data_IF_256795610276
#
_entry.id   IF_256795610276
#
_cell.length_a   1.000
_cell.length_b   1.000
_cell.length_c   1.000
_cell.angle_alpha   90.00
_cell.angle_beta   90.00
_cell.angle_gamma   90.00
#
_symmetry.space_group_name_H-M   'P 1'
#
loop_
_entity.id
_entity.type
_entity.pdbx_description
1 polymer ?
#
# COMPACT_ATOMS: atom_id res chain seq x y z
N UNK A 1 -8.22 -15.39 5.91
CA UNK A 1 -7.47 -14.06 5.28
C UNK A 1 -6.55 -13.81 5.47
N UNK A 2 -5.31 -13.84 6.50
CA UNK A 2 -4.20 -13.15 6.86
C UNK A 2 -3.16 -14.27 6.15
N UNK A 3 -3.61 -15.79 5.79
CA UNK A 3 -2.88 -16.25 4.24
C UNK A 3 -2.43 -15.85 3.05
N UNK A 4 -3.38 -14.66 2.94
CA UNK A 4 -2.57 -13.77 1.69
C UNK A 4 -1.73 -13.57 1.58
N UNK A 5 -1.52 -12.41 3.12
CA UNK A 5 0.25 -11.81 3.62
C UNK A 5 1.11 -12.47 3.54
N UNK A 6 0.68 -14.02 4.15
CA UNK A 6 1.90 -15.03 4.29
C UNK A 6 2.18 -15.71 3.16
N UNK A 7 1.60 -15.88 1.99
CA UNK A 7 1.11 -16.45 0.68
C UNK A 7 2.74 -15.46 -0.05
N UNK A 8 2.12 -14.16 -0.11
CA UNK A 8 2.77 -13.23 -0.44
C UNK A 8 4.03 -12.63 -0.22
N UNK A 9 4.29 -12.90 1.64
CA UNK A 9 5.94 -13.09 1.64
C UNK A 9 6.15 -14.30 1.19
N UNK A 10 5.96 -15.72 1.32
CA UNK A 10 6.59 -17.32 0.69
C UNK A 10 6.96 -16.48 -0.95
N UNK A 11 6.58 -16.00 -1.67
CA UNK A 11 7.08 -15.58 -3.23
C UNK A 11 8.56 -15.19 -2.98
N UNK A 12 8.91 -14.74 -1.86
CA UNK A 12 10.09 -13.84 -1.50
C UNK A 12 10.96 -14.53 -0.77
N UNK A 13 10.62 -15.12 0.24
CA UNK A 13 11.13 -16.15 1.67
C UNK A 13 10.68 -17.79 2.45
N UNK A 14 11.13 -18.23 2.52
CA UNK A 14 10.39 -19.41 2.94
C UNK A 14 10.45 -19.13 4.65
N UNK A 15 9.28 -19.07 4.92
CA UNK A 15 8.07 -18.95 6.44
C UNK A 15 8.45 -20.30 7.10
N UNK A 16 9.06 -20.27 8.77
CA UNK A 16 9.15 -21.17 9.55
C UNK A 16 7.57 -21.02 10.01
N UNK A 17 7.08 -22.15 11.04
CA UNK A 17 5.76 -22.32 11.83
C UNK A 17 5.82 -21.22 12.78
N UNK A 18 7.16 -20.75 13.62
CA UNK A 18 7.16 -19.46 14.50
C UNK A 18 6.76 -18.32 14.32
N UNK A 19 7.33 -18.00 12.47
CA UNK A 19 6.92 -16.68 11.94
C UNK A 19 5.80 -16.89 11.31
N UNK A 20 5.06 -17.27 10.86
CA UNK A 20 3.58 -17.57 10.98
C UNK A 20 2.73 -17.55 11.97
N UNK A 21 3.22 -18.14 13.08
CA UNK A 21 2.10 -17.92 14.29
C UNK A 21 2.44 -16.39 14.84
N UNK A 22 3.51 -16.16 14.91
CA UNK A 22 3.82 -14.61 14.53
C UNK A 22 2.66 -13.50 14.24
N UNK A 23 2.78 -13.86 12.99
CA UNK A 23 1.93 -13.14 11.73
C UNK A 23 0.74 -13.23 11.97
N UNK A 24 0.10 -14.62 12.65
CA UNK A 24 -1.13 -14.60 12.55
C UNK A 24 -1.59 -13.89 14.28
N UNK A 25 -0.87 -14.26 14.93
CA UNK A 25 -1.36 -13.64 16.21
C UNK A 25 -1.23 -11.83 16.46
N UNK A 26 -0.36 -11.10 15.63
CA UNK A 26 0.12 -10.22 15.93
C UNK A 26 -0.90 -8.94 14.30
N UNK A 27 -0.69 -9.55 13.35
CA UNK A 27 -1.70 -8.67 12.09
C UNK A 27 -2.90 -9.03 12.05
N UNK A 28 -3.97 -7.98 12.30
CA UNK A 28 -5.14 -7.90 12.01
C UNK A 28 -6.20 -7.82 10.82
N UNK A 29 -6.60 -8.63 10.53
CA UNK A 29 -7.56 -8.22 8.71
C UNK A 29 -8.73 -7.60 9.42
N UNK A 30 -9.11 -6.69 8.72
CA UNK A 30 -10.91 -6.05 9.08
C UNK A 30 -10.97 -5.66 7.66
N UNK A 31 -12.33 -5.47 7.08
CA UNK A 31 -13.10 -5.19 6.17
C UNK A 31 -13.65 -3.87 6.57
N UNK A 32 -13.22 -2.81 5.71
CA UNK A 32 -13.06 -1.26 5.44
C UNK A 32 -14.10 -1.17 4.64
N UNK A 33 -14.98 -0.05 4.94
CA UNK A 33 -15.93 0.09 3.86
C UNK A 33 -15.78 1.38 2.86
N UNK A 34 -16.35 1.59 1.77
CA UNK A 34 -15.76 2.40 0.57
C UNK A 34 -15.93 3.90 1.22
N UNK A 35 -15.13 4.58 0.74
CA UNK A 35 -14.31 5.95 1.15
C UNK A 35 -14.31 6.13 2.73
N UNK A 36 -13.90 5.24 3.24
CA UNK A 36 -13.08 5.15 4.72
C UNK A 36 -11.80 5.51 4.65
N UNK A 37 -11.62 7.25 5.62
CA UNK A 37 -10.47 7.26 5.15
C UNK A 37 -9.29 6.38 6.64
N UNK A 38 -8.32 6.41 6.02
CA UNK A 38 -7.33 4.93 7.02
C UNK A 38 -6.41 6.11 7.09
N UNK A 39 -5.85 7.40 6.55
CA UNK A 39 -4.82 8.33 7.51
C UNK A 39 -5.71 9.52 6.78
N UNK A 40 -5.61 10.80 7.49
CA UNK A 40 -5.32 12.15 7.22
C UNK A 40 -4.33 12.94 7.20
N UNK A 41 -4.04 13.95 6.53
CA UNK A 41 -3.21 14.72 5.84
C UNK A 41 -2.58 15.33 8.04
N UNK A 42 -1.59 15.42 7.96
CA UNK A 42 -1.53 15.93 9.33
C UNK A 42 -1.41 14.84 10.97
N UNK A 43 -2.24 14.15 10.36
CA UNK A 43 -1.63 12.63 11.79
C UNK A 43 -0.61 11.98 11.33
N UNK A 44 -0.08 11.22 11.98
CA UNK A 44 1.10 10.24 12.46
C UNK A 44 0.62 9.16 11.60
N UNK A 45 1.17 8.66 11.01
CA UNK A 45 0.81 7.03 10.37
C UNK A 45 1.62 6.22 11.34
N UNK A 46 0.30 5.42 11.60
CA UNK A 46 1.21 4.20 13.03
C UNK A 46 0.84 2.80 12.43
N UNK A 47 0.23 2.69 11.46
CA UNK A 47 -0.17 1.55 10.31
C UNK A 47 0.48 1.21 9.22
N UNK A 48 0.88 0.33 8.63
CA UNK A 48 1.28 -0.31 7.27
C UNK A 48 0.26 -1.03 6.94
N UNK A 49 -0.49 -0.91 5.69
CA UNK A 49 -1.83 -2.18 5.14
C UNK A 49 -1.37 -2.94 4.03
N UNK A 50 -1.61 -4.25 4.19
CA UNK A 50 -1.23 -4.91 2.69
C UNK A 50 -2.80 -4.87 2.30
N UNK A 51 -3.01 -5.25 1.42
CA UNK A 51 -4.86 -4.74 0.61
C UNK A 51 -4.59 -6.30 0.18
N UNK A 52 -5.41 -7.29 1.06
CA UNK A 52 -5.96 -8.56 0.87
C UNK A 52 -7.52 -8.58 -0.43
N UNK A 53 -7.93 -7.43 -0.20
CA UNK A 53 -9.12 -7.52 -1.63
C UNK A 53 -9.52 -5.97 -1.78
N UNK A 54 -9.81 -5.41 -2.76
CA UNK A 54 -10.28 -3.88 -2.97
C UNK A 54 -8.78 -3.33 -3.17
N UNK A 55 -9.36 -1.67 -3.27
CA UNK A 55 -8.37 -0.75 -3.38
C UNK A 55 -8.31 0.29 -2.37
N UNK A 56 -7.24 1.10 -2.38
CA UNK A 56 -7.13 2.28 -1.92
C UNK A 56 -6.77 3.23 -2.13
N UNK A 57 -6.72 4.63 -2.08
CA UNK A 57 -5.54 5.97 -3.12
C UNK A 57 -5.03 6.17 -2.25
N UNK A 58 -4.11 7.27 -2.55
CA UNK A 58 -3.37 8.09 -1.80
C UNK A 58 -3.23 9.44 -2.89
N UNK A 59 -4.12 10.80 -1.91
CA UNK A 59 -4.53 11.79 -2.44
C UNK A 59 -3.50 12.85 -1.43
N UNK A 60 -3.66 14.13 -2.18
CA UNK A 60 -3.58 15.53 -1.49
C UNK A 60 -4.87 16.10 -1.58
N UNK A 61 -4.71 17.05 -1.25
CA UNK A 61 -5.88 18.11 -0.85
C UNK A 61 -5.55 19.66 -1.20
N UNK A 62 -5.81 20.07 -2.02
CA UNK A 62 -5.63 21.71 -2.87
C UNK A 62 -6.31 22.27 -2.60
N UNK A 63 -6.30 23.62 -2.60
CA UNK A 63 -7.86 24.47 -2.45
C UNK A 63 -8.68 24.49 -2.59
N UNK A 64 -8.72 23.65 -3.80
CA UNK A 64 -9.97 23.48 -5.18
C UNK A 64 -10.47 22.08 -5.16
N UNK A 65 -9.62 21.20 -4.88
CA UNK A 65 -9.99 19.84 -5.17
C UNK A 65 -9.11 19.20 -4.27
N UNK A 66 -9.51 17.74 -4.62
CA UNK A 66 -8.54 16.41 -4.39
C UNK A 66 -7.54 15.74 -5.65
N UNK A 67 -6.37 15.81 -5.22
CA UNK A 67 -5.93 14.88 -6.26
C UNK A 67 -5.10 13.81 -6.10
N UNK A 68 -5.57 12.47 -6.69
CA UNK A 68 -4.99 11.26 -6.36
C UNK A 68 -3.97 11.49 -7.28
N UNK A 69 -2.83 10.71 -6.25
CA UNK A 69 -1.29 10.38 -7.03
C UNK A 69 -1.20 9.09 -7.17
N UNK A 70 -1.47 7.82 -6.76
CA UNK A 70 -1.70 6.78 -6.30
C UNK A 70 -2.98 5.97 -5.97
N UNK A 71 -2.61 4.81 -7.27
CA UNK A 71 -3.96 3.65 -6.60
C UNK A 71 -2.97 2.00 -6.47
N UNK A 72 -3.44 2.00 -5.15
CA UNK A 72 -3.38 0.44 -4.81
C UNK A 72 -3.96 -0.42 -4.99
N UNK A 73 -3.42 -1.76 -5.17
CA UNK A 73 -4.72 -3.08 -5.33
C UNK A 73 -4.07 -4.04 -4.75
N UNK A 74 -4.63 -5.03 -4.74
CA UNK A 74 -4.49 -6.51 -4.23
C UNK A 74 -3.04 -6.87 -4.38
N UNK A 75 -2.61 -7.41 -3.28
CA UNK A 75 -0.91 -7.77 -3.13
C UNK A 75 -0.27 -6.43 -2.91
N UNK A 76 -0.83 -5.39 -2.83
CA UNK A 76 0.35 -4.05 -2.20
C UNK A 76 0.09 -3.40 -1.21
N UNK A 77 1.46 -3.61 -0.74
CA UNK A 77 1.86 -2.34 1.04
C UNK A 77 1.22 -1.02 0.27
N UNK A 78 0.47 -0.49 1.62
CA UNK A 78 0.52 0.98 1.09
C UNK A 78 0.14 1.65 2.79
N UNK A 79 1.06 2.94 2.85
CA UNK A 79 1.00 3.49 3.90
C UNK A 79 1.58 5.17 3.35
N UNK A 80 1.38 6.20 4.65
CA UNK A 80 2.55 7.06 4.21
C UNK A 80 4.05 6.69 5.03
N UNK A 81 4.53 6.32 3.75
CA UNK A 81 6.36 5.76 4.45
C UNK A 81 7.02 7.02 5.20
N UNK A 82 7.45 7.82 4.36
CA UNK A 82 7.91 8.84 5.71
C UNK A 82 7.67 9.02 6.93
N UNK A 83 5.81 9.14 7.15
CA UNK A 83 5.22 9.43 7.62
C UNK A 83 5.20 8.47 8.98
N UNK A 84 5.09 7.22 8.40
CA UNK A 84 5.49 5.85 9.11
C UNK A 84 6.69 5.73 9.37
N UNK A 85 7.83 6.02 8.59
CA UNK A 85 9.35 5.39 9.21
C UNK A 85 9.75 6.57 9.98
N UNK A 86 9.49 7.66 9.83
CA UNK A 86 9.86 9.15 10.93
C UNK A 86 9.11 9.52 12.21
N UNK A 87 7.91 8.54 11.79
CA UNK A 87 6.87 9.03 12.84
C UNK A 87 6.77 10.86 13.12
N UNK A 88 6.69 11.12 11.93
CA UNK A 88 6.19 12.48 11.82
C UNK A 88 5.11 12.70 10.95
N UNK A 89 4.26 13.78 10.75
CA UNK A 89 2.62 14.41 10.31
C UNK A 89 2.55 13.80 8.70
N UNK A 90 1.88 13.08 8.28
CA UNK A 90 1.98 12.69 6.79
C UNK A 90 1.54 14.31 5.98
N UNK A 91 1.79 13.91 4.72
CA UNK A 91 1.61 15.30 3.60
C UNK A 91 0.64 14.96 2.98
N UNK A 92 -0.25 13.63 3.22
CA UNK A 92 -1.47 13.07 2.03
C UNK A 92 -2.21 12.36 3.23
N UNK A 93 -3.38 12.01 2.08
CA UNK A 93 -4.31 11.08 2.60
C UNK A 93 -4.11 10.17 2.09
N UNK A 94 -5.11 8.76 2.59
CA UNK A 94 -5.29 7.11 2.31
C UNK A 94 -6.48 6.90 2.66
N UNK A 95 -7.31 6.48 1.68
CA UNK A 95 -8.72 6.40 1.52
C UNK A 95 -9.33 4.95 0.38
N UNK A 96 -9.46 4.78 1.28
CA UNK A 96 -10.56 3.17 0.19
C UNK A 96 -11.01 3.60 -0.49
N UNK A 97 -11.33 3.28 -1.93
CA UNK A 97 -12.13 3.42 -2.85
C UNK A 97 -13.51 2.26 -3.04
N UNK A 98 -13.22 1.58 -2.69
CA UNK A 98 -14.63 0.43 -2.61
C UNK A 98 -14.35 -0.34 -1.10
N UNK A 99 -14.97 -1.23 -1.18
CA UNK A 99 -15.23 -1.58 0.11
C UNK A 99 -13.67 -2.93 0.16
N UNK A 100 -13.20 -3.00 1.06
CA UNK A 100 -11.86 -3.69 0.78
C UNK A 100 -11.19 -4.75 2.49
N UNK A 101 -10.19 -5.35 2.31
CA UNK A 101 -10.04 -6.23 2.99
C UNK A 101 -8.41 -5.68 3.06
N UNK A 102 -8.24 -5.68 4.62
CA UNK A 102 -7.01 -5.13 4.62
C UNK A 102 -6.09 -5.93 5.77
N UNK A 103 -4.62 -6.22 5.58
CA UNK A 103 -4.23 -6.85 6.83
C UNK A 103 -3.75 -5.00 7.58
N UNK A 104 -3.63 -5.16 8.92
CA UNK A 104 -3.21 -4.14 9.61
C UNK A 104 -1.56 -4.29 9.91
N UNK A 105 -0.64 -3.86 9.89
CA UNK A 105 0.41 -4.43 10.52
C UNK A 105 1.11 -2.41 11.11
N UNK A 106 1.15 -2.57 12.87
CA UNK A 106 0.73 -1.36 13.37
C UNK A 106 2.86 -1.10 13.14
N UNK A 107 3.35 -0.02 13.92
CA UNK A 107 4.66 0.61 13.67
C UNK A 107 5.33 -0.75 14.60
N UNK A 108 4.74 -0.64 15.70
CA UNK A 108 5.39 -1.56 16.85
C UNK A 108 5.96 -3.09 16.39
N UNK A 109 4.43 -3.48 15.53
CA UNK A 109 4.81 -5.16 15.07
C UNK A 109 5.75 -5.16 13.82
N UNK A 110 5.44 -4.36 13.25
CA UNK A 110 6.61 -4.05 11.60
C UNK A 110 7.51 -4.15 12.51
N UNK A 111 8.29 -3.12 13.42
CA UNK A 111 9.84 -2.96 14.06
C UNK A 111 9.74 -4.42 14.33
N UNK A 112 8.85 -4.87 15.74
CA UNK A 112 9.43 -5.89 16.37
C UNK A 112 9.61 -7.64 15.37
N UNK A 113 8.44 -7.57 14.14
CA UNK A 113 8.91 -8.69 13.31
C UNK A 113 10.66 -8.64 12.26
N UNK A 114 10.74 -7.52 12.34
CA UNK A 114 12.28 -7.58 11.90
C UNK A 114 13.25 -7.71 12.71
N UNK A 115 13.25 -6.85 13.99
CA UNK A 115 13.73 -7.66 15.18
C UNK A 115 13.91 -8.97 15.77
N UNK A 116 12.68 -9.12 15.53
CA UNK A 116 12.83 -11.09 16.47
C UNK A 116 13.23 -11.98 15.05
N UNK A 117 13.67 -11.69 13.32
CA UNK A 117 12.91 -12.11 12.26
C UNK A 117 14.34 -11.25 11.00
N UNK A 118 15.34 -12.05 11.68
CA UNK A 118 16.26 -11.18 10.78
C UNK A 118 15.76 -11.22 9.41
N UNK A 119 15.76 -12.32 8.70
CA UNK A 119 15.17 -12.39 6.98
C UNK A 119 13.65 -11.38 6.78
N UNK A 120 13.49 -10.88 7.69
CA UNK A 120 12.02 -9.73 7.00
C UNK A 120 12.60 -8.68 6.90
N UNK A 121 14.04 -8.04 7.08
CA UNK A 121 15.51 -6.85 6.81
C UNK A 121 15.55 -7.29 5.24
N UNK A 122 15.67 -8.19 4.74
CA UNK A 122 16.13 -8.96 3.59
C UNK A 122 14.55 -8.54 2.43
N UNK A 123 13.38 -9.23 2.79
CA UNK A 123 11.85 -9.09 2.25
C UNK A 123 12.06 -7.23 2.19
N UNK A 124 11.54 -6.66 3.78
CA UNK A 124 11.42 -5.47 3.36
C UNK A 124 12.49 -4.68 2.12
N UNK A 125 13.91 -5.39 2.05
CA UNK A 125 14.79 -4.44 1.00
C UNK A 125 14.52 -4.50 -0.09
N UNK A 126 13.56 -6.12 -0.51
CA UNK A 126 13.42 -6.40 -1.85
C UNK A 126 11.69 -5.79 -1.94
N UNK A 127 10.99 -5.50 -1.14
CA UNK A 127 10.01 -4.59 -1.18
C UNK A 127 10.05 -3.30 -1.55
N UNK A 128 11.01 -2.66 -1.06
CA UNK A 128 11.72 -1.24 -1.11
C UNK A 128 12.06 -1.10 -2.72
N UNK A 129 13.06 -1.84 -2.69
CA UNK A 129 13.53 -2.32 -4.30
C UNK A 129 12.24 -2.17 -5.68
N UNK A 130 11.51 -3.37 -5.32
CA UNK A 130 10.32 -3.24 -6.16
C UNK A 130 10.21 -1.68 -6.29
N UNK A 131 9.36 -1.03 -5.13
CA UNK A 131 8.38 0.07 -5.08
C UNK A 131 9.04 1.54 -5.50
N UNK A 132 10.85 1.32 -5.71
CA UNK A 132 11.58 2.54 -6.16
C UNK A 132 11.61 1.90 -8.01
N UNK A 133 11.98 0.83 -8.33
CA UNK A 133 11.43 0.67 -9.58
C UNK A 133 10.29 1.09 -10.13
N UNK A 134 9.04 0.85 -9.70
CA UNK A 134 7.70 1.22 -9.75
C UNK A 134 7.88 2.87 -9.73
N UNK A 135 8.50 3.47 -9.02
CA UNK A 135 8.68 5.27 -8.97
C UNK A 135 9.29 5.54 -9.85
N UNK A 136 10.59 4.97 -10.22
CA UNK A 136 10.96 5.73 -11.36
C UNK A 136 10.72 5.31 -13.07
N UNK A 137 9.71 4.27 -12.96
CA UNK A 137 9.06 4.03 -14.33
C UNK A 137 7.96 5.34 -14.45
N UNK A 138 7.35 5.51 -13.35
CA UNK A 138 6.32 6.53 -13.49
C UNK A 138 7.01 7.98 -13.03
N UNK A 139 8.09 8.46 -12.41
CA UNK A 139 8.79 9.30 -13.78
C UNK A 139 8.97 9.32 -14.74
N UNK A 140 9.58 8.65 -15.37
CA UNK A 140 9.95 8.14 -16.79
C UNK A 140 8.91 8.48 -17.38
N UNK A 141 7.46 7.75 -17.12
CA UNK A 141 6.72 8.28 -17.94
C UNK A 141 6.01 9.37 -18.12
N UNK A 142 6.25 10.50 -16.91
CA UNK A 142 6.09 11.97 -17.07
C UNK A 142 6.78 12.66 -17.90
N UNK A 143 7.95 12.42 -18.02
CA UNK A 143 9.14 12.68 -18.78
C UNK A 143 9.09 12.79 -20.25
N UNK A 144 8.73 11.07 -20.39
CA UNK A 144 8.58 10.39 -22.17
C UNK A 144 7.05 10.13 -23.03
N UNK A 145 6.15 10.56 -22.18
CA UNK A 145 4.81 10.39 -22.56
C UNK A 145 4.01 11.49 -22.27
N UNK A 146 3.51 12.25 -23.05
CA UNK A 146 2.25 12.50 -23.04
C UNK A 146 0.64 12.04 -21.96
N UNK A 147 -0.03 13.13 -21.55
CA UNK A 147 -1.15 12.24 -20.89
C UNK A 147 -2.12 11.48 -21.10
N UNK A 148 -2.42 11.30 -22.64
CA UNK A 148 -2.91 10.37 -22.84
C UNK A 148 -2.13 9.18 -23.35
N UNK A 149 -1.28 9.06 -23.40
CA UNK A 149 -0.30 7.89 -23.51
C UNK A 149 -0.09 7.05 -22.54
N UNK A 150 -0.21 7.86 -21.24
CA UNK A 150 -0.02 7.31 -19.88
C UNK A 150 -1.48 6.79 -19.44
N UNK A 151 -2.38 7.62 -19.88
CA UNK A 151 -3.81 6.77 -19.98
C UNK A 151 -4.07 5.55 -20.59
N UNK A 152 -3.40 5.86 -21.42
CA UNK A 152 -3.65 4.47 -21.99
C UNK A 152 -3.12 3.29 -21.18
N UNK A 153 -1.81 3.44 -21.49
CA UNK A 153 -0.63 2.72 -20.40
C UNK A 153 -1.69 2.07 -19.44
N UNK A 154 -1.92 2.93 -18.28
CA UNK A 154 -2.42 3.04 -17.46
C UNK A 154 -3.82 1.25 -17.33
N UNK A 155 -5.05 1.58 -18.09
CA UNK A 155 -5.83 0.95 -19.05
C UNK A 155 -5.52 -0.25 -19.42
N UNK A 156 -4.49 -0.38 -20.27
CA UNK A 156 -4.08 -1.65 -20.80
C UNK A 156 -3.23 -2.57 -19.67
N UNK A 157 -2.61 -2.00 -18.42
CA UNK A 157 -2.19 -2.61 -17.23
C UNK A 157 -3.24 -3.07 -16.65
N UNK A 158 -4.08 -2.81 -16.71
CA UNK A 158 -5.34 -2.78 -15.26
C UNK A 158 -6.81 -2.53 -15.98
N UNK A 159 -6.82 -4.08 -16.23
CA UNK A 159 -8.05 -3.99 -17.44
C UNK A 159 -9.40 -3.84 -16.97
N UNK A 160 -9.57 -3.81 -15.39
CA UNK A 160 -10.61 -3.41 -14.57
C UNK A 160 -10.66 -2.29 -13.71
N UNK A 161 -9.45 -0.87 -14.16
CA UNK A 161 -9.41 -0.10 -13.66
C UNK A 161 -10.66 0.76 -13.49
N UNK A 162 -11.24 0.81 -14.99
CA UNK A 162 -12.36 2.19 -14.99
C UNK A 162 -13.96 1.42 -14.70
N UNK A 163 -13.62 0.06 -14.14
CA UNK A 163 -15.26 -0.22 -13.38
C UNK A 163 -15.23 -0.20 -12.37
N UNK A 164 -13.46 0.07 -12.01
CA UNK A 164 -13.64 0.26 -9.83
C UNK A 164 -13.07 1.70 -9.55
N UNK A 165 -12.29 2.42 -10.49
CA UNK A 165 -12.33 3.68 -10.25
C UNK A 165 -13.40 4.58 -10.81
N UNK A 166 -14.51 5.60 -10.00
CA UNK A 166 -15.28 6.48 -10.17
C UNK A 166 -13.77 6.95 -11.08
N UNK A 167 -14.42 7.65 -12.62
CA UNK A 167 -14.05 8.62 -13.65
C UNK A 167 -13.52 10.48 -13.27
N UNK A 168 -14.14 10.65 -12.15
CA UNK A 168 -13.97 11.74 -11.08
C UNK A 168 -12.96 12.14 -10.20
N UNK A 169 -12.21 10.80 -10.14
CA UNK A 169 -10.89 10.63 -8.73
C UNK A 169 -9.78 10.59 -9.63
#
# INVERSE_FOLDING_TARGET
>A
MINGLIKHFEQHIKLSEEEKKFIIENIHVKTIKKNQILLTEGETSKEFYFILKGSIRLFYKTDLDEKTAFFYFENMFVSSYESFTKQIPSKHNLQTIEESIIAIISFEIAYKLLELFPKFDFLARIMMEEELIVCQEIISSFVTKNAENRYLKLLEENNNLLQRIPQHQ
#
